data_IF_361722286070
#
_entry.id   IF_361722286070
#
_cell.length_a   1.000
_cell.length_b   1.000
_cell.length_c   1.000
_cell.angle_alpha   90.00
_cell.angle_beta   90.00
_cell.angle_gamma   90.00
#
_symmetry.space_group_name_H-M   'P 1'
#
loop_
_entity.id
_entity.type
_entity.pdbx_description
1 polymer ?
#
# COMPACT_ATOMS: atom_id res chain seq x y z
N UNK A 1 57.22 -22.36 -14.27
CA UNK A 1 55.98 -23.34 -14.51
C UNK A 1 54.90 -22.56 -14.08
N UNK A 2 54.72 -22.29 -15.48
CA UNK A 2 53.53 -22.56 -16.42
C UNK A 2 51.88 -22.68 -15.95
N UNK A 3 51.34 -22.71 -15.88
CA UNK A 3 49.99 -22.12 -16.09
C UNK A 3 48.89 -23.65 -15.41
N UNK A 4 47.64 -23.51 -14.73
CA UNK A 4 46.40 -22.93 -15.46
C UNK A 4 45.65 -22.35 -14.37
N UNK A 5 44.91 -21.23 -14.53
CA UNK A 5 43.33 -20.82 -14.17
C UNK A 5 42.45 -21.38 -14.68
N UNK A 6 41.56 -22.33 -14.24
CA UNK A 6 40.97 -22.70 -14.14
C UNK A 6 39.20 -21.69 -14.29
N UNK A 7 38.80 -21.07 -15.55
CA UNK A 7 37.75 -19.78 -15.51
C UNK A 7 36.70 -20.60 -15.05
N UNK A 8 36.27 -21.02 -13.96
CA UNK A 8 34.43 -22.13 -14.30
C UNK A 8 33.87 -20.72 -14.07
N UNK A 9 33.06 -20.83 -15.54
CA UNK A 9 31.91 -20.02 -15.94
C UNK A 9 30.88 -20.62 -15.28
N UNK A 10 30.52 -20.65 -13.83
CA UNK A 10 28.74 -20.72 -13.81
C UNK A 10 27.63 -19.81 -13.92
N UNK A 11 27.36 -20.28 -15.12
CA UNK A 11 26.18 -19.59 -15.77
C UNK A 11 25.02 -19.51 -14.28
N UNK A 12 25.07 -18.96 -13.71
CA UNK A 12 24.13 -18.63 -12.62
C UNK A 12 22.53 -18.06 -13.41
N UNK A 13 21.99 -19.16 -13.68
CA UNK A 13 20.54 -18.85 -13.96
C UNK A 13 19.87 -17.86 -13.04
N UNK A 14 19.65 -16.74 -14.12
CA UNK A 14 18.68 -15.67 -13.59
C UNK A 14 17.25 -15.50 -13.60
N UNK A 15 16.51 -16.97 -13.04
CA UNK A 15 15.23 -16.80 -12.39
C UNK A 15 14.50 -15.28 -12.62
N UNK A 16 14.54 -14.78 -13.46
CA UNK A 16 13.93 -13.46 -13.47
C UNK A 16 12.56 -14.12 -13.26
N UNK A 17 11.93 -13.93 -11.75
CA UNK A 17 10.89 -13.76 -11.63
C UNK A 17 10.61 -12.39 -11.84
N UNK A 18 9.71 -12.16 -13.14
CA UNK A 18 8.68 -11.07 -13.41
C UNK A 18 8.27 -10.56 -12.29
N UNK A 19 8.37 -9.90 -11.33
CA UNK A 19 7.10 -9.11 -10.66
C UNK A 19 6.03 -8.57 -11.96
N UNK A 20 5.45 -9.02 -11.92
CA UNK A 20 3.92 -8.88 -12.43
C UNK A 20 3.24 -7.91 -11.41
N UNK A 21 3.62 -6.70 -11.35
CA UNK A 21 2.92 -5.66 -10.42
C UNK A 21 1.26 -5.70 -11.07
N UNK A 22 0.52 -6.85 -10.47
CA UNK A 22 -0.78 -6.95 -10.87
C UNK A 22 -1.73 -5.52 -9.52
N UNK A 23 -1.79 -5.20 -10.61
CA UNK A 23 -2.80 -3.73 -10.69
C UNK A 23 -3.86 -4.12 -8.95
N UNK A 24 -3.79 -4.30 -8.01
CA UNK A 24 -4.33 -4.85 -7.03
C UNK A 24 -5.65 -3.75 -6.83
N UNK A 25 -6.73 -4.03 -6.97
CA UNK A 25 -8.00 -2.65 -6.45
C UNK A 25 -8.09 -3.15 -4.88
N UNK A 26 -8.74 -1.96 -4.27
CA UNK A 26 -9.13 -2.09 -2.88
C UNK A 26 -9.79 -2.96 -2.69
N UNK A 27 -11.05 -3.13 -4.27
CA UNK A 27 -12.03 -4.85 -3.65
C UNK A 27 -11.17 -6.28 -3.19
N UNK A 28 -10.06 -6.42 -4.31
CA UNK A 28 -9.10 -7.40 -4.31
C UNK A 28 -8.58 -7.66 -2.82
N UNK A 29 -7.76 -6.19 -2.55
CA UNK A 29 -7.29 -6.24 -1.13
C UNK A 29 -8.37 -6.41 -0.22
N UNK A 30 -9.19 -5.90 0.10
CA UNK A 30 -10.57 -6.07 1.29
C UNK A 30 -10.97 -7.46 0.96
N UNK A 31 -10.97 -8.18 0.13
CA UNK A 31 -11.43 -9.52 0.15
C UNK A 31 -10.35 -10.79 0.62
N UNK A 32 -9.29 -10.47 0.15
CA UNK A 32 -7.84 -11.47 0.58
C UNK A 32 -6.70 -10.60 0.85
N UNK A 33 -6.78 -9.44 2.24
CA UNK A 33 -6.33 -8.99 3.12
C UNK A 33 -6.82 -8.86 4.54
N UNK A 34 -5.53 -9.02 5.20
CA UNK A 34 -5.94 -9.17 6.79
C UNK A 34 -6.12 -7.65 7.49
N UNK A 35 -7.28 -7.53 7.83
CA UNK A 35 -7.75 -6.09 8.59
C UNK A 35 -6.66 -5.84 9.72
N UNK A 36 -6.29 -4.73 9.90
CA UNK A 36 -5.55 -4.29 11.02
C UNK A 36 -5.22 -2.15 10.49
N UNK A 37 -4.30 -1.75 11.76
CA UNK A 37 -4.33 -0.74 11.75
C UNK A 37 -2.38 -0.56 11.64
N UNK A 38 -2.74 0.73 11.01
CA UNK A 38 -1.02 1.39 10.72
C UNK A 38 -1.18 2.57 11.19
N UNK A 39 -0.12 3.33 11.67
CA UNK A 39 0.07 4.75 11.37
C UNK A 39 1.62 5.22 10.83
N UNK A 40 1.63 6.22 10.35
CA UNK A 40 3.03 6.67 9.50
C UNK A 40 2.17 8.18 9.12
N UNK A 41 3.13 8.73 7.76
CA UNK A 41 3.15 9.78 7.11
C UNK A 41 2.41 9.62 5.98
N UNK A 42 1.63 10.83 5.41
CA UNK A 42 0.99 10.63 4.33
C UNK A 42 2.06 11.26 2.92
N UNK A 43 1.78 10.23 2.24
CA UNK A 43 2.91 10.29 0.88
C UNK A 43 2.25 10.86 -0.23
N UNK A 44 2.50 11.58 -1.54
CA UNK A 44 1.80 11.30 -2.77
C UNK A 44 2.84 11.38 -3.52
N UNK A 45 2.55 11.06 -5.05
CA UNK A 45 3.50 11.51 -5.85
C UNK A 45 2.46 11.58 -7.42
N UNK A 46 1.25 12.57 -6.62
CA UNK A 46 0.77 13.34 -7.67
C UNK A 46 -0.45 12.87 -8.39
N UNK A 47 -0.44 11.22 -8.34
CA UNK A 47 -1.38 10.19 -8.91
C UNK A 47 -2.08 9.04 -7.45
N UNK A 48 -1.38 8.81 -7.02
CA UNK A 48 -1.45 7.77 -6.03
C UNK A 48 -1.14 8.34 -4.10
N UNK A 49 -1.48 7.84 -3.20
CA UNK A 49 -1.38 8.15 -1.84
C UNK A 49 -0.57 6.69 -1.28
N UNK A 50 0.09 7.44 -0.42
CA UNK A 50 0.84 6.45 0.22
C UNK A 50 1.14 6.79 1.52
N UNK A 51 1.25 5.75 2.39
CA UNK A 51 1.29 5.93 4.21
C UNK A 51 3.00 4.91 3.96
N UNK A 52 3.95 6.07 4.46
CA UNK A 52 5.01 6.03 4.43
C UNK A 52 5.07 5.50 6.20
N UNK A 53 5.86 4.57 6.72
CA UNK A 53 5.68 3.79 8.44
C UNK A 53 7.30 4.89 9.10
N UNK A 54 6.94 4.44 10.21
CA UNK A 54 8.33 4.82 10.68
C UNK A 54 9.94 3.98 10.31
N UNK A 55 8.95 3.07 10.24
CA UNK A 55 10.50 1.91 9.47
C UNK A 55 10.70 2.11 8.12
N UNK A 56 10.29 3.22 7.59
CA UNK A 56 10.41 3.82 6.19
C UNK A 56 9.88 2.62 5.18
N UNK A 57 9.16 1.26 5.69
CA UNK A 57 8.35 0.83 4.48
C UNK A 57 7.00 1.90 4.10
N UNK A 58 6.60 1.77 2.73
CA UNK A 58 5.83 2.30 1.98
C UNK A 58 4.63 1.44 2.09
N UNK A 59 3.25 2.16 1.68
CA UNK A 59 2.01 1.34 1.38
C UNK A 59 0.86 2.10 0.65
N UNK A 60 0.92 1.18 -0.01
CA UNK A 60 -0.03 2.22 -0.99
C UNK A 60 -1.58 2.41 -0.38
N UNK A 61 -2.25 3.40 -0.98
CA UNK A 61 -3.14 3.89 0.20
C UNK A 61 -4.68 3.36 -1.29
N UNK A 62 -5.57 2.77 -1.01
CA UNK A 62 -6.63 2.32 -1.76
C UNK A 62 -7.89 3.13 -1.33
N UNK A 63 -8.24 3.90 -1.16
CA UNK A 63 -9.41 4.56 -0.60
C UNK A 63 -11.00 4.59 -1.40
N UNK A 64 -10.88 3.59 -2.43
CA UNK A 64 -12.23 3.41 -3.49
C UNK A 64 -12.74 4.37 -3.71
N UNK A 65 -14.12 4.46 -4.12
CA UNK A 65 -14.13 5.16 -4.71
C UNK A 65 -14.64 6.75 -4.35
N UNK A 66 -13.77 7.38 -4.67
CA UNK A 66 -13.68 9.05 -3.54
C UNK A 66 -14.73 9.88 -4.10
N UNK A 67 -15.30 9.24 -4.78
CA UNK A 67 -17.13 10.40 -5.17
C UNK A 67 -18.23 10.12 -3.80
N UNK A 68 -17.97 9.17 -2.66
CA UNK A 68 -18.90 9.16 -1.31
C UNK A 68 -18.26 10.07 -0.34
N UNK A 69 -17.01 10.42 -0.72
CA UNK A 69 -16.56 11.69 0.26
C UNK A 69 -16.53 13.48 -0.01
N UNK A 70 -17.39 13.25 -1.26
CA UNK A 70 -17.76 14.69 -2.08
C UNK A 70 -18.92 15.27 -1.37
N UNK A 71 -18.87 16.62 -0.85
CA UNK A 71 -17.83 17.68 -1.39
C UNK A 71 -16.56 17.78 -0.65
N UNK A 72 -16.59 17.64 0.28
CA UNK A 72 -15.52 17.88 1.23
C UNK A 72 -14.31 17.17 1.24
N UNK A 73 -14.18 16.13 0.95
CA UNK A 73 -13.19 15.25 0.44
C UNK A 73 -12.22 14.49 1.88
N UNK A 74 -11.50 13.88 1.82
CA UNK A 74 -10.73 13.34 3.28
C UNK A 74 -9.72 14.53 3.50
N UNK A 75 -9.62 15.82 3.24
CA UNK A 75 -8.16 16.80 3.19
C UNK A 75 -6.76 16.00 3.60
N UNK A 76 -7.05 15.41 2.67
CA UNK A 76 -5.34 14.25 2.70
C UNK A 76 -4.21 15.46 2.04
N UNK A 77 -3.16 15.58 2.99
CA UNK A 77 -2.08 17.04 2.59
C UNK A 77 -0.70 15.81 3.04
N UNK A 78 0.15 15.78 1.47
CA UNK A 78 1.39 15.34 2.32
C UNK A 78 2.03 15.48 3.25
N UNK A 79 2.89 14.81 4.27
CA UNK A 79 3.31 15.18 5.15
C UNK A 79 2.70 14.99 6.31
N UNK A 80 1.48 14.89 6.66
CA UNK A 80 0.52 14.60 7.60
C UNK A 80 0.75 13.67 8.20
N UNK A 81 0.52 13.27 9.60
CA UNK A 81 0.70 12.08 9.95
C UNK A 81 -0.81 11.63 9.47
N UNK A 82 -0.74 10.13 9.55
CA UNK A 82 -2.20 9.39 9.35
C UNK A 82 -2.40 7.87 10.05
N UNK A 83 -3.39 7.71 10.76
CA UNK A 83 -3.50 6.07 11.68
C UNK A 83 -4.64 5.72 10.61
N UNK A 84 -4.29 4.52 9.79
CA UNK A 84 -5.31 3.81 9.02
C UNK A 84 -5.85 2.43 9.39
N UNK A 85 -7.08 2.46 9.70
CA UNK A 85 -7.37 0.86 9.56
C UNK A 85 -7.67 0.22 8.31
N UNK A 86 -7.21 -1.01 8.05
CA UNK A 86 -7.48 -1.48 6.72
C UNK A 86 -7.28 -2.72 6.64
N UNK A 87 -7.97 -3.38 5.47
CA UNK A 87 -7.03 -4.69 5.06
C UNK A 87 -6.09 -4.45 4.24
N UNK A 88 -4.65 -5.50 4.47
CA UNK A 88 -3.46 -5.35 4.06
C UNK A 88 -3.07 -6.13 3.33
N UNK A 89 -2.78 -6.39 2.44
CA UNK A 89 -2.10 -6.93 1.63
C UNK A 89 -0.93 -6.79 0.66
N UNK A 90 0.28 -7.34 1.08
CA UNK A 90 0.93 -7.26 0.65
C UNK A 90 1.88 -5.56 1.24
N UNK A 91 1.66 -4.66 -0.07
CA UNK A 91 2.23 -3.42 0.11
C UNK A 91 0.97 -2.35 0.19
N UNK A 92 -0.18 -3.10 0.18
CA UNK A 92 -1.28 -2.18 -0.71
C UNK A 92 -2.25 -2.01 0.78
N UNK A 93 -3.11 -0.78 1.03
CA UNK A 93 -4.16 -0.81 2.23
C UNK A 93 -5.61 -0.56 1.74
N UNK A 94 -6.34 -1.31 1.54
CA UNK A 94 -7.62 -1.18 1.50
C UNK A 94 -8.20 -0.60 2.50
N UNK A 95 -8.88 0.52 2.66
CA UNK A 95 -8.84 1.81 3.76
C UNK A 95 -10.22 1.39 4.04
N UNK A 96 -10.49 1.12 5.46
CA UNK A 96 -11.84 1.33 6.07
C UNK A 96 -12.29 2.38 6.92
N UNK A 97 -11.01 2.97 7.49
CA UNK A 97 -11.05 3.97 8.39
C UNK A 97 -9.90 4.98 7.84
N UNK A 98 -9.85 6.03 8.02
CA UNK A 98 -8.58 7.02 8.03
C UNK A 98 -8.85 8.27 9.09
N UNK A 99 -7.44 8.19 10.35
CA UNK A 99 -7.36 9.56 10.87
C UNK A 99 -6.55 10.34 10.05
N UNK A 100 -6.57 11.98 10.22
CA UNK A 100 -5.64 12.44 9.80
C UNK A 100 -6.30 13.57 9.78
N UNK A 101 -5.31 14.49 10.39
CA UNK A 101 -5.43 16.44 10.56
C UNK A 101 -6.91 16.72 11.67
N UNK A 102 -6.86 15.64 12.68
CA UNK A 102 -7.92 15.93 13.52
C UNK A 102 -9.08 15.00 12.73
N UNK A 103 -9.18 14.82 11.75
CA UNK A 103 -10.73 14.25 11.44
C UNK A 103 -10.56 12.50 10.95
N UNK A 104 -11.61 11.93 11.41
CA UNK A 104 -11.80 10.50 11.27
C UNK A 104 -12.69 10.57 10.10
N UNK A 105 -12.55 9.53 9.17
CA UNK A 105 -13.29 9.11 7.97
C UNK A 105 -13.27 7.64 8.32
N UNK A 106 -15.05 6.90 7.86
CA UNK A 106 -15.08 5.69 7.90
C UNK A 106 -15.28 5.56 6.36
N UNK A 107 -14.82 4.41 5.34
CA UNK A 107 -14.95 5.05 3.63
C UNK A 107 -15.57 3.01 3.76
N UNK A 108 -15.20 2.00 4.58
CA UNK A 108 -15.72 0.46 4.16
C UNK A 108 -16.14 0.07 5.39
N UNK A 109 -16.93 -0.59 5.60
CA UNK A 109 -17.24 -1.83 6.76
C UNK A 109 -16.29 -2.74 7.16
N UNK A 110 -15.69 -3.07 8.09
CA UNK A 110 -14.59 -3.68 8.72
C UNK A 110 -14.76 -5.31 8.87
N UNK A 111 -16.54 -5.84 8.58
CA UNK A 111 -16.61 -6.88 8.32
C UNK A 111 -17.02 -7.56 7.38
N UNK A 112 -17.38 -6.57 6.33
CA UNK A 112 -17.93 -7.21 4.98
C UNK A 112 -17.01 -7.10 3.53
N UNK A 113 -16.07 -5.55 4.24
CA UNK A 113 -15.16 -5.27 2.98
C UNK A 113 -16.18 -3.85 1.81
N UNK A 114 -17.09 -4.33 2.11
CA UNK A 114 -18.20 -3.21 1.06
C UNK A 114 -18.08 -1.59 1.86
N UNK A 115 -18.14 -0.39 0.52
CA UNK A 115 -17.90 0.85 0.97
C UNK A 115 -19.64 1.23 2.03
N UNK A 116 -19.11 2.02 2.88
CA UNK A 116 -19.78 2.31 4.57
C UNK A 116 -20.92 3.46 3.92
#
# INVERSE_FOLDING_TARGET
>A
MKTKIVVMFSIMAILGAGLFALDLTGTDIAKSGTLGTISGVLKSDGSEWMLETSAKKLYNVHFGNYTLVYPEGLGLKEGNEATITGFMLNDDIAVSQIKTDGATYTLRDETTGRPA
#
